data_IF_967665853634
#
_entry.id   IF_967665853634
#
_cell.length_a   1.000
_cell.length_b   1.000
_cell.length_c   1.000
_cell.angle_alpha   90.00
_cell.angle_beta   90.00
_cell.angle_gamma   90.00
#
_symmetry.space_group_name_H-M   'P 1'
#
loop_
_entity.id
_entity.type
_entity.pdbx_description
1 polymer ?
#
# COMPACT_ATOMS: atom_id res chain seq x y z
N UNK A 1 14.07 9.28 10.61
CA UNK A 1 13.31 10.36 9.77
C UNK A 1 12.24 10.74 10.81
N UNK A 2 11.92 12.14 10.50
CA UNK A 2 10.53 12.99 10.78
C UNK A 2 9.27 12.65 10.27
N UNK A 3 8.15 12.40 11.87
CA UNK A 3 7.02 12.62 10.99
C UNK A 3 6.27 13.81 10.72
N UNK A 4 5.34 14.40 10.23
CA UNK A 4 4.61 15.24 10.40
C UNK A 4 3.22 14.89 9.89
N UNK A 5 2.07 15.46 10.99
CA UNK A 5 0.56 15.62 10.31
C UNK A 5 0.28 16.96 9.94
N UNK A 6 -0.41 17.48 9.37
CA UNK A 6 -0.46 18.59 8.28
C UNK A 6 -2.22 19.11 8.84
N UNK A 7 -2.97 17.91 8.65
CA UNK A 7 -4.23 18.22 8.91
C UNK A 7 -4.82 18.22 10.57
N UNK A 8 -6.01 18.79 10.77
CA UNK A 8 -6.96 18.62 11.79
C UNK A 8 -7.62 17.30 11.25
N UNK A 9 -7.45 16.12 12.45
CA UNK A 9 -8.18 15.42 12.41
C UNK A 9 -9.63 15.12 13.31
N UNK A 10 -10.54 16.02 13.30
CA UNK A 10 -12.19 16.44 13.61
C UNK A 10 -12.70 15.19 14.53
N UNK A 11 -12.06 13.89 14.05
CA UNK A 11 -13.14 12.86 14.70
C UNK A 11 -12.23 11.55 15.53
N UNK A 12 -12.69 11.16 16.39
CA UNK A 12 -12.18 9.69 16.66
C UNK A 12 -11.58 8.37 15.37
N UNK A 13 -10.63 8.07 15.13
CA UNK A 13 -9.89 7.51 14.46
C UNK A 13 -10.48 5.81 14.70
N UNK A 14 -10.39 5.95 15.65
CA UNK A 14 -10.03 4.40 16.77
C UNK A 14 -11.95 3.95 17.29
N UNK A 15 -12.30 5.01 17.12
CA UNK A 15 -14.17 4.68 17.07
C UNK A 15 -14.50 4.55 15.67
N UNK A 16 -14.34 5.28 14.55
CA UNK A 16 -14.67 5.07 13.52
C UNK A 16 -14.02 3.57 12.82
N UNK A 17 -13.25 3.11 13.00
CA UNK A 17 -12.14 2.00 13.05
C UNK A 17 -12.96 0.55 12.94
N UNK A 18 -13.62 0.89 14.91
CA UNK A 18 -14.83 0.17 15.60
C UNK A 18 -15.95 0.37 14.60
N UNK A 19 -16.51 1.17 14.56
CA UNK A 19 -17.72 1.16 14.68
C UNK A 19 -18.11 0.62 12.68
N UNK A 20 -17.04 0.48 12.01
CA UNK A 20 -16.95 0.24 10.48
C UNK A 20 -16.57 -0.93 10.30
N UNK A 21 -16.12 -1.57 11.60
CA UNK A 21 -15.54 -3.13 11.66
C UNK A 21 -14.17 -3.01 10.61
N UNK A 22 -13.72 -2.45 10.80
CA UNK A 22 -12.75 -2.03 9.85
C UNK A 22 -11.14 -2.98 10.51
N UNK A 23 -10.11 -3.33 9.53
CA UNK A 23 -9.26 -4.35 10.38
C UNK A 23 -8.25 -3.34 10.08
N UNK A 24 -7.74 -2.87 9.16
CA UNK A 24 -6.54 -2.08 8.83
C UNK A 24 -6.60 -0.88 8.24
N UNK A 25 -5.50 0.06 8.45
CA UNK A 25 -6.26 1.42 7.67
C UNK A 25 -4.52 2.20 7.73
N UNK A 26 -4.43 2.84 6.18
CA UNK A 26 -2.94 3.42 6.22
C UNK A 26 -3.38 4.55 4.84
N UNK A 27 -2.44 5.31 5.36
CA UNK A 27 -2.14 6.55 4.35
C UNK A 27 -1.62 6.55 2.88
N UNK A 28 -0.65 5.61 3.12
CA UNK A 28 0.37 5.92 1.84
C UNK A 28 0.35 4.36 1.34
N UNK A 29 0.47 3.90 0.09
CA UNK A 29 1.39 2.98 -0.38
C UNK A 29 2.51 3.31 -1.39
N UNK A 30 3.39 2.94 -1.49
CA UNK A 30 4.77 2.62 -1.99
C UNK A 30 5.41 1.59 -2.39
N UNK A 31 6.59 1.55 -3.66
CA UNK A 31 6.99 0.96 -4.44
C UNK A 31 8.35 0.64 -3.49
N UNK A 32 8.67 -0.94 -3.32
CA UNK A 32 9.70 -0.86 -2.34
C UNK A 32 10.83 -2.28 -3.54
N UNK A 33 11.86 -1.70 -2.91
CA UNK A 33 12.91 -2.35 -3.96
C UNK A 33 13.30 -3.74 -3.70
N UNK A 34 12.65 -4.62 -4.52
CA UNK A 34 12.69 -6.15 -4.66
C UNK A 34 13.87 -6.80 -4.00
N UNK A 35 14.97 -6.11 -4.60
CA UNK A 35 16.56 -6.81 -4.17
C UNK A 35 16.50 -7.12 -2.50
N UNK A 36 15.64 -6.68 -1.84
CA UNK A 36 15.49 -6.47 -0.44
C UNK A 36 15.04 -7.64 0.26
N UNK A 37 14.14 -8.33 -0.15
CA UNK A 37 12.88 -9.52 -0.28
C UNK A 37 13.02 -10.72 -1.30
N UNK A 38 13.62 -10.84 -1.91
CA UNK A 38 13.65 -11.84 -3.22
C UNK A 38 13.25 -13.55 -2.64
N UNK A 39 13.05 -13.48 -1.86
CA UNK A 39 12.19 -14.81 -1.26
C UNK A 39 11.64 -14.76 -0.87
N UNK A 40 10.61 -13.46 -0.47
CA UNK A 40 9.34 -12.88 0.38
C UNK A 40 7.96 -13.86 -0.40
N UNK A 41 8.02 -13.70 -1.45
CA UNK A 41 6.66 -14.30 -2.55
C UNK A 41 6.43 -15.35 -2.59
N UNK A 42 7.91 -16.33 -2.90
CA UNK A 42 7.98 -17.58 -3.03
C UNK A 42 7.82 -18.35 -1.78
N UNK A 43 8.22 -17.89 -0.01
CA UNK A 43 7.92 -17.97 0.72
C UNK A 43 6.07 -18.02 1.12
N UNK A 44 5.65 -16.81 0.72
CA UNK A 44 4.48 -16.91 1.13
C UNK A 44 3.35 -17.46 -0.07
N UNK A 45 3.51 -18.08 -0.90
CA UNK A 45 3.14 -18.63 -1.97
C UNK A 45 3.51 -20.60 -1.34
N UNK A 46 4.45 -20.42 -0.49
CA UNK A 46 4.61 -21.67 -0.36
C UNK A 46 3.77 -22.08 1.32
N UNK A 47 3.68 -20.74 2.02
CA UNK A 47 2.28 -20.87 3.15
C UNK A 47 0.88 -20.95 2.57
N UNK A 48 0.40 -20.61 1.76
CA UNK A 48 -0.49 -20.52 1.01
C UNK A 48 -0.80 -21.78 0.45
N UNK A 49 -0.27 -22.69 0.03
CA UNK A 49 -0.23 -23.97 -0.19
C UNK A 49 -0.07 -24.96 1.09
N UNK A 50 0.53 -24.63 2.09
CA UNK A 50 0.67 -25.18 2.92
C UNK A 50 -0.76 -24.90 3.61
N UNK A 51 -1.40 -24.06 4.20
CA UNK A 51 -2.20 -23.75 4.93
C UNK A 51 -3.83 -22.58 4.50
N UNK A 52 -4.15 -23.71 3.21
CA UNK A 52 -5.37 -23.01 2.83
C UNK A 52 -6.41 -22.99 3.33
N UNK A 53 -6.64 -23.13 4.55
CA UNK A 53 -7.99 -23.41 5.39
C UNK A 53 -7.46 -21.96 6.74
N UNK A 54 -6.41 -21.01 6.16
CA UNK A 54 -6.30 -19.70 6.87
C UNK A 54 -6.34 -18.81 6.28
N UNK A 55 -6.24 -18.92 4.84
CA UNK A 55 -6.49 -17.65 4.31
C UNK A 55 -8.36 -17.06 4.24
N UNK A 56 -8.71 -15.90 4.13
CA UNK A 56 -9.95 -15.50 4.09
C UNK A 56 -10.59 -15.64 2.57
N UNK A 57 -11.83 -16.50 3.06
CA UNK A 57 -12.67 -16.66 1.70
C UNK A 57 -12.54 -15.42 0.43
N UNK A 58 -12.42 -13.91 1.05
CA UNK A 58 -12.89 -12.96 0.15
C UNK A 58 -11.19 -12.33 0.03
N UNK A 59 -10.38 -12.85 0.62
CA UNK A 59 -8.95 -12.68 0.19
C UNK A 59 -8.56 -12.69 -1.26
N UNK A 60 -8.38 -11.08 -1.44
CA UNK A 60 -8.13 -10.58 -3.10
C UNK A 60 -6.44 -10.23 -2.87
N UNK A 61 -5.63 -10.96 -3.99
CA UNK A 61 -4.02 -9.97 -3.77
C UNK A 61 -3.69 -9.72 -5.00
N UNK A 62 -5.04 -9.29 -6.34
CA UNK A 62 -4.67 -8.90 -7.64
C UNK A 62 -4.59 -7.45 -7.79
N UNK A 63 -4.61 -6.85 -6.61
CA UNK A 63 -3.53 -5.43 -6.92
C UNK A 63 -1.77 -5.85 -6.59
N UNK A 64 -1.74 -6.80 -6.24
CA UNK A 64 -0.17 -6.84 -5.62
C UNK A 64 0.51 -8.05 -6.53
N UNK A 65 -0.32 -8.29 -7.33
CA UNK A 65 0.25 -9.42 -8.70
C UNK A 65 0.29 -8.56 -9.72
N UNK A 66 1.93 -9.13 -10.54
CA UNK A 66 2.03 -8.63 -12.03
C UNK A 66 0.86 -9.48 -12.51
N UNK A 67 0.62 -8.79 -13.29
CA UNK A 67 -0.89 -9.45 -14.36
C UNK A 67 -0.54 -10.54 -15.42
N UNK A 68 1.20 -10.61 -15.82
CA UNK A 68 1.50 -11.55 -16.92
C UNK A 68 2.27 -12.55 -16.07
N UNK A 69 2.86 -12.03 -14.98
CA UNK A 69 3.71 -12.95 -14.39
C UNK A 69 3.10 -14.25 -13.26
N UNK A 70 2.05 -13.42 -12.48
CA UNK A 70 1.58 -13.35 -11.29
C UNK A 70 2.76 -13.65 -10.29
N UNK A 71 3.76 -12.98 -10.54
CA UNK A 71 4.75 -12.80 -9.23
C UNK A 71 4.23 -11.07 -8.80
N UNK A 72 4.85 -11.18 -6.97
CA UNK A 72 4.39 -10.11 -5.96
C UNK A 72 5.10 -9.16 -7.44
N UNK A 73 4.31 -7.56 -7.13
CA UNK A 73 4.95 -6.45 -8.01
C UNK A 73 5.30 -5.51 -6.84
N UNK A 74 5.59 -5.80 -5.43
CA UNK A 74 6.55 -5.13 -4.54
C UNK A 74 5.61 -3.71 -4.40
N UNK A 75 4.40 -3.56 -4.34
CA UNK A 75 3.51 -2.56 -3.91
C UNK A 75 3.11 -2.76 -2.34
N UNK A 76 3.45 -2.23 -1.35
CA UNK A 76 3.20 -2.13 0.08
C UNK A 76 2.04 -0.76 0.74
N UNK A 77 1.81 -0.94 1.78
CA UNK A 77 1.22 -0.56 2.51
C UNK A 77 2.31 0.21 3.59
N UNK A 78 2.64 1.71 3.30
CA UNK A 78 3.55 1.81 3.92
C UNK A 78 3.41 2.21 5.66
N UNK A 79 4.22 1.49 6.04
CA UNK A 79 3.81 0.86 7.81
C UNK A 79 4.60 1.91 8.76
N UNK A 80 4.88 3.10 7.96
CA UNK A 80 5.16 4.46 9.14
C UNK A 80 3.06 5.09 9.52
N UNK A 81 3.16 5.05 8.53
CA UNK A 81 1.61 5.18 8.79
C UNK A 81 0.75 4.10 9.34
N UNK A 82 -0.06 3.27 10.32
CA UNK A 82 -0.74 2.28 10.31
C UNK A 82 -1.73 2.71 11.70
N UNK A 83 -3.03 1.94 11.21
CA UNK A 83 -4.36 2.19 12.27
C UNK A 83 -4.76 0.59 12.09
N UNK A 84 -4.19 -0.52 12.81
CA UNK A 84 -4.23 -1.30 12.76
C UNK A 84 -5.15 -2.35 14.05
N UNK A 85 -6.16 -3.13 14.01
CA UNK A 85 -6.57 -3.89 15.17
C UNK A 85 -5.91 -4.94 15.45
N UNK A 86 -5.51 -5.16 16.56
CA UNK A 86 -4.36 -5.72 17.49
C UNK A 86 -5.20 -7.42 17.50
N UNK A 87 -6.45 -7.43 17.31
CA UNK A 87 -7.79 -8.43 17.45
C UNK A 87 -6.83 -9.42 15.89
N UNK A 88 -7.07 -8.34 14.72
CA UNK A 88 -6.70 -9.01 13.11
C UNK A 88 -5.31 -9.66 13.34
N UNK A 89 -4.44 -8.60 14.05
CA UNK A 89 -2.80 -9.28 14.51
C UNK A 89 -2.47 -10.63 14.69
N UNK A 90 -3.41 -10.41 16.33
CA UNK A 90 -3.21 -11.67 16.94
C UNK A 90 -4.34 -13.08 16.61
N UNK A 91 -4.47 -12.65 15.42
CA UNK A 91 -5.60 -13.93 14.58
C UNK A 91 -5.20 -14.95 14.07
N UNK A 92 -5.62 -15.77 14.09
CA UNK A 92 -4.66 -17.04 13.40
C UNK A 92 -3.74 -17.42 12.48
N UNK A 93 -4.28 -16.96 11.36
CA UNK A 93 -3.73 -16.63 9.63
C UNK A 93 -2.85 -15.64 10.14
N UNK A 94 -2.51 -14.12 10.40
CA UNK A 94 -1.74 -13.32 10.87
C UNK A 94 -0.08 -14.47 11.58
N UNK A 95 -0.64 -14.26 12.58
CA UNK A 95 0.24 -15.02 14.11
C UNK A 95 1.33 -15.98 13.01
N UNK A 96 0.39 -17.44 12.53
CA UNK A 96 1.07 -18.35 11.59
C UNK A 96 1.50 -17.94 10.69
N UNK A 97 1.21 -17.44 9.69
CA UNK A 97 2.27 -16.49 8.57
C UNK A 97 3.21 -15.66 8.88
N UNK A 98 3.06 -14.83 10.18
CA UNK A 98 4.44 -14.17 10.80
C UNK A 98 5.58 -15.13 11.07
N UNK A 99 4.94 -16.51 11.64
CA UNK A 99 5.61 -17.60 12.64
C UNK A 99 6.04 -18.34 11.30
N UNK A 100 5.54 -18.83 10.31
CA UNK A 100 6.19 -19.04 9.11
C UNK A 100 7.11 -18.66 8.38
N UNK A 101 7.37 -17.14 8.27
CA UNK A 101 8.44 -16.08 7.94
C UNK A 101 9.39 -16.08 9.09
N UNK A 102 9.51 -16.27 10.18
CA UNK A 102 10.37 -16.19 10.73
C UNK A 102 11.46 -17.14 11.15
N UNK A 103 10.22 -18.48 11.13
CA UNK A 103 11.54 -19.76 10.78
C UNK A 103 12.20 -20.19 9.31
N UNK A 104 11.91 -19.51 8.18
CA UNK A 104 12.51 -18.88 6.97
C UNK A 104 13.89 -18.13 7.04
N UNK A 105 14.13 -17.15 7.95
CA UNK A 105 14.86 -16.80 8.57
C UNK A 105 15.05 -15.13 7.73
N UNK A 106 13.92 -15.26 6.77
CA UNK A 106 14.30 -13.86 5.59
C UNK A 106 14.59 -12.28 6.14
N UNK A 107 14.16 -12.28 7.50
CA UNK A 107 14.27 -11.35 8.20
C UNK A 107 15.70 -11.01 8.65
N UNK A 108 16.38 -11.97 8.58
CA UNK A 108 18.04 -11.83 8.86
C UNK A 108 18.88 -12.30 7.76
N UNK A 109 18.44 -12.99 6.64
CA UNK A 109 19.21 -13.59 5.92
C UNK A 109 18.62 -12.67 4.55
N UNK A 110 18.00 -12.20 4.27
CA UNK A 110 17.23 -11.05 3.43
C UNK A 110 16.97 -9.59 4.46
N UNK A 111 16.13 -8.91 3.77
CA UNK A 111 15.28 -7.69 4.46
C UNK A 111 13.97 -7.25 4.56
N UNK A 112 13.70 -8.45 5.07
CA UNK A 112 11.89 -8.70 5.13
C UNK A 112 11.95 -7.32 6.06
N UNK A 113 11.42 -6.55 5.41
CA UNK A 113 10.78 -4.86 6.10
C UNK A 113 9.20 -5.66 6.70
N UNK A 114 8.81 -4.95 7.68
CA UNK A 114 7.29 -4.85 8.13
C UNK A 114 6.53 -5.07 7.12
N UNK A 115 6.48 -3.65 6.67
CA UNK A 115 5.73 -3.36 5.31
C UNK A 115 5.07 -4.37 4.26
N UNK A 116 6.21 -4.91 3.76
CA UNK A 116 5.78 -6.02 3.09
C UNK A 116 4.89 -6.81 3.44
N UNK A 117 5.15 -7.44 5.17
CA UNK A 117 5.39 -8.61 5.62
C UNK A 117 3.13 -7.98 6.43
N UNK A 118 3.17 -6.98 6.52
CA UNK A 118 2.15 -6.85 6.97
C UNK A 118 0.74 -6.57 5.50
N UNK A 119 1.79 -5.61 4.07
CA UNK A 119 0.85 -5.99 2.83
C UNK A 119 0.50 -7.23 2.74
N UNK A 120 1.28 -8.43 2.56
CA UNK A 120 0.69 -9.83 2.29
C UNK A 120 0.24 -10.65 3.58
N UNK A 121 -0.06 -10.24 4.78
CA UNK A 121 -0.66 -10.46 5.51
C UNK A 121 -2.03 -9.95 5.63
N UNK A 122 -2.53 -8.91 5.23
CA UNK A 122 -3.84 -8.14 5.30
C UNK A 122 -4.40 -9.06 3.76
N UNK A 123 -3.46 -8.81 2.72
CA UNK A 123 -4.26 -9.59 1.53
C UNK A 123 -4.74 -10.59 1.66
N UNK A 124 -3.64 -11.52 2.55
CA UNK A 124 -4.07 -12.98 2.83
C UNK A 124 -5.88 -13.25 3.29
N UNK A 125 -5.83 -12.34 5.01
CA UNK A 125 -6.33 -12.73 6.00
C UNK A 125 -7.38 -11.91 6.56
N UNK A 126 -7.80 -10.69 5.45
CA UNK A 126 -8.41 -9.60 5.29
C UNK A 126 -9.59 -9.23 3.56
N UNK A 127 -10.72 -8.63 3.83
CA UNK A 127 -11.23 -8.25 2.70
C UNK A 127 -10.93 -6.97 2.74
N UNK A 128 -11.30 -6.93 1.42
CA UNK A 128 -10.92 -5.36 0.94
C UNK A 128 -11.87 -4.34 1.45
N UNK A 129 -12.96 -4.86 1.47
CA UNK A 129 -13.74 -3.40 2.63
C UNK A 129 -13.36 -3.67 4.16
N UNK A 130 -12.56 -4.52 4.74
CA UNK A 130 -12.56 -4.65 6.46
C UNK A 130 -10.82 -3.12 6.13
N UNK A 131 -10.34 -2.91 5.20
CA UNK A 131 -9.56 -2.18 4.87
C UNK A 131 -9.38 -0.25 4.13
N UNK A 132 -9.13 0.64 5.36
CA UNK A 132 -9.44 1.86 4.89
C UNK A 132 -7.92 2.65 4.26
N UNK A 133 -8.46 3.41 3.40
CA UNK A 133 -7.57 4.62 3.09
C UNK A 133 -7.45 5.65 3.74
N UNK A 134 -7.10 6.09 4.31
CA UNK A 134 -7.49 7.83 5.26
C UNK A 134 -6.98 8.69 4.23
N UNK A 135 -7.62 9.09 2.85
CA UNK A 135 -7.39 10.12 2.20
C UNK A 135 -7.60 11.80 3.05
N UNK A 136 -8.29 11.54 3.80
CA UNK A 136 -8.20 13.17 5.06
C UNK A 136 -7.32 13.34 5.73
N UNK A 137 -6.21 12.47 6.04
CA UNK A 137 -5.07 12.55 6.62
C UNK A 137 -4.30 13.02 6.23
N UNK A 138 -4.02 14.34 6.03
CA UNK A 138 -2.61 14.96 5.56
C UNK A 138 -0.94 14.43 6.57
N UNK A 139 -0.28 13.93 5.61
CA UNK A 139 0.81 12.78 6.62
C UNK A 139 1.92 12.78 5.77
N UNK A 140 3.48 13.08 6.00
CA UNK A 140 4.52 12.77 6.09
C UNK A 140 5.54 12.06 6.69
N UNK A 141 6.45 11.29 6.31
CA UNK A 141 7.38 10.47 6.71
C UNK A 141 8.82 10.61 5.54
N UNK A 142 9.67 11.14 5.80
CA UNK A 142 10.85 11.92 5.28
C UNK A 142 10.57 12.74 4.35
N UNK A 143 10.80 11.47 2.67
CA UNK A 143 10.67 12.56 1.47
C UNK A 143 9.39 11.96 0.96
N UNK A 144 8.51 11.00 1.28
CA UNK A 144 6.99 10.90 1.15
C UNK A 144 6.21 11.31 2.09
N UNK A 145 5.42 12.52 1.06
CA UNK A 145 4.37 13.26 1.40
C UNK A 145 3.02 13.25 0.86
N UNK A 146 1.90 13.52 1.58
CA UNK A 146 0.68 12.99 0.80
C UNK A 146 -0.09 14.49 1.96
N UNK A 147 -0.72 15.24 1.04
CA UNK A 147 -1.69 16.38 1.27
C UNK A 147 -2.88 16.71 0.69
N UNK A 148 -4.27 16.39 1.28
CA UNK A 148 -5.36 16.39 1.01
C UNK A 148 -5.40 17.38 -0.04
N UNK A 149 -6.40 17.21 -0.89
CA UNK A 149 -7.14 18.77 -2.09
C UNK A 149 -8.71 19.13 -0.77
N UNK A 150 -9.07 20.21 -1.10
CA UNK A 150 -9.95 20.83 -0.74
C UNK A 150 -10.73 20.94 0.83
N UNK A 151 -9.71 21.16 2.09
CA UNK A 151 -9.28 21.41 2.69
C UNK A 151 -8.57 22.46 2.90
N UNK A 152 -8.33 23.39 2.46
CA UNK A 152 -8.12 24.68 2.72
C UNK A 152 -8.48 25.58 4.47
N UNK A 153 -7.54 25.62 5.01
CA UNK A 153 -7.55 26.18 6.54
C UNK A 153 -8.07 25.03 7.43
N UNK A 154 -7.91 24.03 7.13
CA UNK A 154 -7.80 22.64 8.01
C UNK A 154 -6.94 21.89 7.84
N UNK A 155 -5.73 22.07 6.77
CA UNK A 155 -4.54 21.79 7.21
C UNK A 155 -3.63 22.60 6.48
N UNK A 156 -2.33 22.52 7.04
CA UNK A 156 -1.15 23.98 6.73
C UNK A 156 -0.36 22.80 6.36
N UNK A 157 -0.92 22.74 4.82
CA UNK A 157 0.27 21.94 3.50
C UNK A 157 -0.20 22.15 2.44
N UNK A 158 0.32 22.30 0.94
CA UNK A 158 0.40 22.61 -0.20
C UNK A 158 -0.67 21.18 -0.46
N UNK A 159 -1.67 20.78 -1.37
CA UNK A 159 -2.40 19.89 -2.06
C UNK A 159 -1.23 19.43 -2.74
N UNK A 160 -0.97 17.56 -2.45
CA UNK A 160 -0.28 17.22 -3.35
C UNK A 160 -1.34 16.02 -4.34
N UNK A 161 -0.83 15.27 -5.30
CA UNK A 161 -1.24 13.75 -5.73
C UNK A 161 -1.53 13.09 -4.80
N UNK A 162 -1.92 12.26 -5.08
CA UNK A 162 -3.11 10.97 -4.00
C UNK A 162 -1.20 10.22 -4.35
N UNK A 163 -0.59 10.25 -5.25
CA UNK A 163 0.31 9.40 -5.48
C UNK A 163 1.61 10.22 -5.90
N UNK A 164 1.71 11.13 -5.19
CA UNK A 164 3.09 11.98 -5.42
C UNK A 164 4.36 11.19 -5.00
N UNK A 165 5.49 10.72 -5.77
CA UNK A 165 6.38 10.40 -5.05
C UNK A 165 6.30 8.97 -4.83
N UNK A 166 5.49 8.13 -5.04
CA UNK A 166 5.18 6.74 -4.22
C UNK A 166 6.36 5.63 -4.59
N UNK A 167 7.39 5.95 -5.68
CA UNK A 167 8.44 5.07 -5.89
C UNK A 167 9.64 5.55 -5.99
N UNK A 168 10.00 6.95 -5.01
CA UNK A 168 11.28 7.53 -4.49
C UNK A 168 12.11 6.84 -4.01
N UNK A 169 11.74 5.44 -3.06
CA UNK A 169 11.98 4.63 -2.43
C UNK A 169 12.81 3.30 -3.55
N UNK A 170 12.74 3.32 -4.88
CA UNK A 170 13.29 2.70 -5.61
C UNK A 170 14.40 3.05 -6.69
N UNK A 171 15.12 2.28 -6.11
CA UNK A 171 16.96 3.03 -6.57
C UNK A 171 16.46 2.99 -8.53
N UNK A 172 16.91 3.81 -9.42
CA UNK A 172 17.03 3.63 -10.52
C UNK A 172 17.51 2.51 -10.87
N UNK A 173 18.75 2.02 -10.42
CA UNK A 173 19.56 0.78 -10.74
C UNK A 173 18.48 -0.54 -10.25
N UNK A 174 17.15 -0.48 -9.80
CA UNK A 174 16.69 -1.75 -9.35
C UNK A 174 16.03 -3.00 -10.72
N UNK A 175 16.52 -3.79 -11.00
CA UNK A 175 16.35 -4.54 -12.16
C UNK A 175 14.44 -4.55 -12.03
N UNK A 176 14.29 -4.46 -10.95
CA UNK A 176 12.49 -4.96 -10.81
C UNK A 176 11.96 -3.93 -12.02
N UNK A 177 10.52 -5.07 -12.62
CA UNK A 177 9.83 -4.48 -13.24
C UNK A 177 8.68 -3.67 -12.60
N UNK A 178 8.99 -1.93 -12.71
CA UNK A 178 7.58 -1.17 -12.09
C UNK A 178 6.43 -1.65 -12.59
N UNK A 179 5.15 -1.31 -11.73
CA UNK A 179 3.71 -1.58 -12.04
C UNK A 179 3.62 -0.55 -13.08
N UNK A 180 2.42 -1.04 -13.78
CA UNK A 180 2.09 -0.04 -14.93
C UNK A 180 1.34 1.11 -14.75
N UNK A 181 0.53 0.79 -12.99
CA UNK A 181 0.37 2.10 -12.17
C UNK A 181 0.75 1.98 -10.75
N UNK A 182 0.65 2.92 -10.70
CA UNK A 182 0.97 3.57 -8.76
C UNK A 182 0.21 2.35 -7.85
N UNK A 183 1.25 1.86 -6.86
CA UNK A 183 0.47 1.30 -5.60
C UNK A 183 -0.80 1.51 -5.11
N UNK A 184 -0.97 3.00 -4.93
CA UNK A 184 -2.20 3.41 -4.65
C UNK A 184 -3.28 2.53 -5.52
N UNK A 185 -3.23 3.37 -6.95
CA UNK A 185 -4.14 3.19 -8.10
C UNK A 185 -4.49 1.87 -8.42
N UNK A 186 -3.73 1.15 -8.26
CA UNK A 186 -3.48 -0.46 -7.94
C UNK A 186 -5.08 -1.32 -7.45
N UNK A 187 -4.67 -0.54 -5.32
CA UNK A 187 -5.56 -0.57 -4.36
C UNK A 187 -6.89 -0.40 -4.53
N UNK A 188 -6.79 1.05 -5.42
CA UNK A 188 -8.24 1.94 -5.28
C UNK A 188 -9.15 0.64 -6.24
N UNK A 189 -9.01 0.64 -7.61
CA UNK A 189 -9.41 0.01 -8.69
C UNK A 189 -10.59 0.84 -9.08
N UNK A 190 -10.96 0.55 -10.68
CA UNK A 190 -12.30 0.46 -10.89
C UNK A 190 -13.00 1.73 -10.75
N UNK A 191 -14.31 1.45 -9.95
CA UNK A 191 -15.53 2.85 -10.02
C UNK A 191 -14.24 4.03 -9.47
N UNK A 192 -13.59 3.67 -8.86
CA UNK A 192 -12.58 5.32 -8.06
C UNK A 192 -11.40 5.69 -9.07
N UNK A 193 -11.27 5.13 -10.22
CA UNK A 193 -10.49 5.65 -11.23
C UNK A 193 -10.94 6.05 -12.72
N UNK A 194 -10.72 7.19 -13.18
CA UNK A 194 -11.11 7.83 -14.48
C UNK A 194 -9.92 7.60 -15.00
N UNK A 195 -9.40 7.13 -16.42
CA UNK A 195 -8.39 7.56 -17.18
C UNK A 195 -8.85 8.65 -18.13
N UNK A 196 -7.63 10.00 -17.63
CA UNK A 196 -7.64 11.02 -18.70
C UNK A 196 -7.90 10.82 -20.10
N UNK A 197 -8.65 11.29 -21.30
CA UNK A 197 -8.85 10.99 -22.38
C UNK A 197 -7.56 12.28 -23.09
N UNK A 198 -7.14 11.12 -23.73
CA UNK A 198 -5.85 11.57 -24.65
C UNK A 198 -4.39 11.49 -23.90
N UNK A 199 -4.23 11.53 -22.45
CA UNK A 199 -3.16 11.18 -21.65
C UNK A 199 -2.66 9.66 -22.08
N UNK A 200 -1.07 10.07 -22.54
CA UNK A 200 0.16 8.68 -22.61
C UNK A 200 1.01 8.84 -21.61
N UNK A 201 1.25 7.61 -20.99
CA UNK A 201 2.84 8.07 -19.90
C UNK A 201 3.68 7.72 -20.92
N UNK A 202 3.88 7.90 -21.97
CA UNK A 202 5.01 8.37 -22.89
C UNK A 202 5.34 9.64 -23.20
N UNK A 203 4.14 10.00 -23.29
CA UNK A 203 3.93 11.62 -23.33
C UNK A 203 4.14 12.41 -22.01
N UNK A 204 3.84 12.12 -20.93
CA UNK A 204 3.95 12.76 -19.45
C UNK A 204 5.55 12.38 -19.44
N UNK A 205 6.12 11.31 -19.67
CA UNK A 205 7.65 11.35 -19.29
C UNK A 205 8.57 12.61 -20.09
N UNK A 206 8.22 12.25 -21.35
CA UNK A 206 9.01 12.69 -22.13
C UNK A 206 9.06 14.76 -21.53
N UNK A 207 7.58 15.62 -21.02
CA UNK A 207 7.43 16.41 -20.14
C UNK A 207 8.16 16.25 -19.39
N UNK A 208 8.52 15.68 -18.51
CA UNK A 208 9.45 15.60 -17.73
C UNK A 208 8.57 15.39 -16.31
N UNK A 209 6.99 14.90 -16.60
CA UNK A 209 6.71 14.11 -15.59
C UNK A 209 7.27 12.54 -14.98
N UNK A 210 6.14 12.31 -14.01
CA UNK A 210 6.72 10.48 -13.36
C UNK A 210 5.62 9.15 -14.09
N UNK A 211 4.99 9.98 -15.31
CA UNK A 211 4.31 8.97 -15.91
C UNK A 211 3.07 8.27 -15.43
N UNK A 212 2.55 9.19 -14.12
CA UNK A 212 1.33 8.37 -13.49
C UNK A 212 1.00 9.52 -13.26
N UNK A 213 0.66 10.75 -13.90
CA UNK A 213 -0.68 11.69 -13.76
C UNK A 213 -1.74 11.76 -15.04
N UNK A 214 -1.80 9.97 -15.03
CA UNK A 214 -3.20 9.82 -16.32
C UNK A 214 -4.66 9.66 -15.69
N UNK A 215 -4.86 9.34 -14.60
CA UNK A 215 -6.39 9.06 -14.24
C UNK A 215 -6.38 10.07 -13.49
N UNK A 216 -7.77 10.25 -12.87
CA UNK A 216 -8.40 11.20 -12.12
C UNK A 216 -8.95 10.44 -10.86
N UNK A 217 -8.38 10.22 -9.28
CA UNK A 217 -9.06 9.66 -8.18
C UNK A 217 -10.41 10.30 -8.05
N UNK A 218 -11.61 9.55 -7.43
CA UNK A 218 -13.13 10.46 -6.96
C UNK A 218 -11.95 11.21 -5.64
N UNK A 219 -12.44 11.85 -5.60
CA UNK A 219 -12.47 13.24 -4.99
C UNK A 219 -10.74 13.99 -5.02
N UNK A 220 -10.32 14.18 -6.37
CA UNK A 220 -8.91 15.03 -6.69
C UNK A 220 -9.56 16.16 -7.54
N UNK A 221 -11.35 16.36 -7.79
CA UNK A 221 -12.30 18.01 -7.94
C UNK A 221 -12.14 18.62 -6.74
#
# INVERSE_FOLDING_TARGET
MCVHYFCDINYDIFRFMRDNNLKYGFNMNILDDARSFPSLWSRTLSFMRAHPQLLHPAANLSWLLDPETHSYNNCQYFSNFEIGSLAFWRGAGPTAYFDWLDRAGGFYYERFGDAPVHTLSVGLFAERRDVWYFADVGYMHGINRFCPRGREGACACEATRVDEGFYKLVPVESPQRKPEDTCLRGWLGGEWMRKRVGWSREGEVALGGDGYGGYEIWGDE
#
